data_IF_726869193509
#
_entry.id   IF_726869193509
#
_cell.length_a   1.000
_cell.length_b   1.000
_cell.length_c   1.000
_cell.angle_alpha   90.00
_cell.angle_beta   90.00
_cell.angle_gamma   90.00
#
_symmetry.space_group_name_H-M   'P 1'
#
loop_
_entity.id
_entity.type
_entity.pdbx_description
1 polymer ?
#
# COMPACT_ATOMS: atom_id res chain seq x y z
N UNK A 1 0.99 6.20 -51.44
CA UNK A 1 0.32 5.53 -50.55
C UNK A 1 1.46 5.02 -49.67
N UNK A 2 2.55 4.22 -49.84
CA UNK A 2 3.37 3.57 -49.03
C UNK A 2 4.19 4.70 -48.54
N UNK A 3 4.96 5.58 -49.09
CA UNK A 3 6.15 6.84 -48.86
C UNK A 3 5.42 7.47 -47.54
N UNK A 4 3.65 7.99 -47.27
CA UNK A 4 3.10 8.69 -46.56
C UNK A 4 2.99 7.38 -45.44
N UNK A 5 2.63 6.84 -45.30
CA UNK A 5 2.39 5.67 -44.17
C UNK A 5 3.87 5.36 -43.67
N UNK A 6 4.93 5.46 -44.12
CA UNK A 6 6.23 5.00 -44.11
C UNK A 6 6.84 6.15 -42.96
N UNK A 7 5.96 7.24 -43.07
CA UNK A 7 6.45 8.95 -42.84
C UNK A 7 5.46 9.06 -41.51
N UNK A 8 4.18 8.80 -40.82
CA UNK A 8 2.65 8.95 -40.73
C UNK A 8 3.19 8.18 -39.19
N UNK A 9 3.79 6.20 -39.75
CA UNK A 9 4.15 5.63 -38.44
C UNK A 9 5.01 5.72 -37.28
N UNK A 10 5.99 6.56 -37.89
CA UNK A 10 6.83 6.65 -36.74
C UNK A 10 6.27 8.14 -35.97
N UNK A 11 5.71 9.40 -36.50
CA UNK A 11 5.36 10.43 -35.68
C UNK A 11 3.42 9.67 -34.78
N UNK A 12 3.16 8.78 -35.41
CA UNK A 12 1.87 8.81 -34.38
C UNK A 12 2.85 7.51 -33.59
N UNK A 13 3.38 6.68 -33.67
CA UNK A 13 4.34 6.11 -32.85
C UNK A 13 4.96 7.05 -31.59
N UNK A 14 5.60 8.38 -32.06
CA UNK A 14 6.31 9.36 -31.14
C UNK A 14 4.98 9.51 -30.47
N UNK A 15 3.76 9.86 -30.90
CA UNK A 15 2.28 10.87 -30.50
C UNK A 15 2.38 10.01 -29.52
N UNK A 16 1.79 8.35 -29.51
CA UNK A 16 1.45 7.68 -28.51
C UNK A 16 2.51 7.41 -27.66
N UNK A 17 3.63 7.30 -27.40
CA UNK A 17 4.63 7.22 -26.47
C UNK A 17 4.61 8.11 -25.81
N UNK A 18 4.68 9.64 -26.30
CA UNK A 18 4.32 10.69 -25.33
C UNK A 18 3.08 10.88 -24.72
N UNK A 19 2.12 10.27 -25.22
CA UNK A 19 0.91 10.48 -24.06
C UNK A 19 1.07 9.13 -23.59
N UNK A 20 1.51 7.99 -23.70
CA UNK A 20 1.71 7.23 -22.75
C UNK A 20 2.23 7.74 -21.97
N UNK A 21 4.02 7.96 -21.53
CA UNK A 21 4.42 8.66 -20.81
C UNK A 21 3.89 9.90 -20.10
N UNK A 22 3.43 10.58 -20.77
CA UNK A 22 2.88 11.72 -19.87
C UNK A 22 1.71 11.07 -18.88
N UNK A 23 0.69 10.08 -19.30
CA UNK A 23 -0.01 9.73 -18.59
C UNK A 23 0.75 9.12 -17.08
N UNK A 24 1.60 8.15 -17.71
CA UNK A 24 1.69 8.06 -16.86
C UNK A 24 2.83 8.86 -15.58
N UNK A 25 3.72 9.52 -15.89
CA UNK A 25 4.14 10.64 -14.99
C UNK A 25 2.91 11.30 -14.08
N UNK A 26 1.57 11.44 -14.98
CA UNK A 26 0.37 12.31 -13.89
C UNK A 26 0.26 11.11 -13.17
N UNK A 27 -0.16 9.91 -13.69
CA UNK A 27 -0.82 9.01 -12.31
C UNK A 27 0.43 8.90 -11.59
N UNK A 28 1.61 8.67 -11.81
CA UNK A 28 2.79 8.53 -10.07
C UNK A 28 2.55 10.44 -9.73
N UNK A 29 2.40 11.08 -10.42
CA UNK A 29 2.31 12.21 -9.38
C UNK A 29 0.57 12.16 -8.62
N UNK A 30 -0.12 11.79 -8.95
CA UNK A 30 -1.13 11.70 -8.31
C UNK A 30 -1.09 10.48 -6.99
N UNK A 31 -0.51 9.70 -7.24
CA UNK A 31 -0.13 8.66 -6.14
C UNK A 31 1.06 8.73 -5.05
N UNK A 32 1.50 9.54 -5.51
CA UNK A 32 2.99 10.75 -4.60
C UNK A 32 1.97 11.46 -3.59
N UNK A 33 1.02 11.92 -4.12
CA UNK A 33 0.01 13.44 -3.62
C UNK A 33 -0.53 12.55 -2.39
N UNK A 34 -1.09 11.80 -3.15
CA UNK A 34 -2.23 11.12 -2.36
C UNK A 34 -1.24 10.53 -0.94
N UNK A 35 -0.37 9.31 -1.03
CA UNK A 35 0.39 9.05 0.03
C UNK A 35 0.73 10.00 0.82
N UNK A 36 1.27 11.18 0.46
CA UNK A 36 1.74 12.30 1.59
C UNK A 36 0.55 12.61 2.23
N UNK A 37 -1.12 12.64 2.02
CA UNK A 37 -2.01 13.21 2.61
C UNK A 37 -2.37 11.79 3.35
N UNK A 38 -2.57 10.72 2.78
CA UNK A 38 -2.98 9.21 3.83
C UNK A 38 -1.90 9.18 4.71
N UNK A 39 -0.27 9.19 4.60
CA UNK A 39 0.83 8.99 5.66
C UNK A 39 0.48 9.88 7.03
N UNK A 40 0.34 11.19 6.38
CA UNK A 40 -0.18 12.07 7.40
C UNK A 40 -1.84 12.27 8.03
N UNK A 41 -2.71 11.73 7.59
CA UNK A 41 -4.28 11.69 8.09
C UNK A 41 -4.25 10.73 9.38
N UNK A 42 -4.80 10.99 10.65
CA UNK A 42 -4.87 10.07 11.66
C UNK A 42 -5.97 9.23 12.15
N UNK A 43 -6.45 9.38 11.17
CA UNK A 43 -8.01 8.04 11.09
C UNK A 43 -7.46 7.09 10.24
N UNK A 44 -7.97 6.02 10.30
CA UNK A 44 -8.57 4.63 9.41
C UNK A 44 -8.90 5.00 7.91
N UNK A 45 -7.58 4.80 6.98
CA UNK A 45 -8.16 5.19 5.39
C UNK A 45 -8.71 3.35 5.06
N UNK A 46 -8.24 2.36 5.50
CA UNK A 46 -8.77 1.27 4.96
C UNK A 46 -9.01 0.68 6.33
N UNK A 47 -9.75 -0.43 5.98
CA UNK A 47 -10.55 -1.73 6.61
C UNK A 47 -9.46 -2.60 7.84
N UNK A 48 -8.57 -3.11 6.61
CA UNK A 48 -7.12 -3.63 6.95
C UNK A 48 -6.36 -3.24 8.23
N UNK A 49 -6.31 -1.80 8.19
CA UNK A 49 -4.89 -1.00 9.44
C UNK A 49 -5.02 -1.81 11.01
N UNK A 50 -6.30 -1.73 11.16
CA UNK A 50 -6.50 -1.74 12.36
C UNK A 50 -6.04 -3.04 12.87
N UNK A 51 -6.48 -4.40 12.31
CA UNK A 51 -5.82 -5.65 12.35
C UNK A 51 -4.30 -6.05 12.18
N UNK A 52 -3.94 -5.44 11.38
CA UNK A 52 -2.26 -5.37 11.23
C UNK A 52 -1.50 -4.91 12.20
N UNK A 53 -1.86 -3.23 12.15
CA UNK A 53 -1.52 -2.89 13.80
C UNK A 53 -1.50 -3.75 15.28
N UNK A 54 -2.73 -4.32 15.56
CA UNK A 54 -2.74 -5.51 16.52
C UNK A 54 -1.78 -6.34 16.15
N UNK A 55 -1.65 -6.82 15.47
CA UNK A 55 -1.02 -8.09 15.61
C UNK A 55 0.61 -7.47 15.64
N UNK A 56 0.92 -6.43 14.77
CA UNK A 56 2.57 -5.88 15.06
C UNK A 56 2.34 -5.50 16.53
N UNK A 57 1.84 -5.10 17.26
CA UNK A 57 1.65 -4.42 19.01
C UNK A 57 2.56 -6.13 19.59
N UNK A 58 1.36 -7.30 19.01
CA UNK A 58 1.19 -8.57 19.61
C UNK A 58 2.14 -9.38 19.83
N UNK A 59 3.23 -8.87 18.27
CA UNK A 59 4.15 -9.38 18.00
C UNK A 59 5.56 -8.73 19.11
N UNK A 60 5.75 -7.96 18.93
CA UNK A 60 6.17 -6.69 20.07
C UNK A 60 5.89 -7.04 21.39
N UNK A 61 4.91 -7.54 21.68
CA UNK A 61 4.89 -7.93 23.16
C UNK A 61 4.97 -9.22 23.37
N UNK A 62 5.59 -10.29 22.34
CA UNK A 62 5.29 -11.81 22.74
C UNK A 62 4.40 -12.76 22.38
N UNK A 63 3.03 -11.84 22.22
CA UNK A 63 1.74 -12.43 22.31
C UNK A 63 1.28 -13.61 20.72
N UNK A 64 0.70 -14.47 20.73
CA UNK A 64 0.74 -14.67 19.63
C UNK A 64 -0.43 -14.09 18.95
N UNK A 65 -0.13 -14.04 17.62
CA UNK A 65 -1.11 -13.44 16.60
C UNK A 65 -2.69 -14.62 15.79
N UNK A 66 -1.77 -15.94 15.85
CA UNK A 66 -3.48 -16.58 15.70
C UNK A 66 -4.18 -17.25 16.53
N UNK A 67 -5.51 -17.20 16.85
CA UNK A 67 -6.29 -17.82 17.55
C UNK A 67 -5.51 -19.58 17.41
N UNK A 68 -5.91 -20.46 18.31
CA UNK A 68 -6.14 -21.66 18.48
C UNK A 68 -7.34 -22.39 17.87
N UNK A 69 -8.51 -21.72 18.26
CA UNK A 69 -9.95 -21.62 18.14
C UNK A 69 -10.54 -20.66 16.93
N UNK A 70 -11.08 -21.60 16.37
CA UNK A 70 -11.72 -21.14 15.03
C UNK A 70 -13.68 -20.99 15.30
N UNK A 71 -14.13 -21.52 16.22
CA UNK A 71 -15.38 -21.37 16.90
C UNK A 71 -15.82 -20.57 17.51
N UNK A 72 -14.62 -19.63 18.37
CA UNK A 72 -14.95 -18.30 19.45
C UNK A 72 -14.53 -17.45 18.80
N UNK A 73 -14.88 -16.06 19.19
CA UNK A 73 -13.83 -15.24 19.09
C UNK A 73 -12.96 -14.48 20.09
N UNK A 74 -11.93 -13.96 19.99
CA UNK A 74 -12.16 -13.08 18.57
C UNK A 74 -11.48 -14.12 17.74
N UNK A 75 -12.39 -13.59 16.07
CA UNK A 75 -11.76 -14.41 15.10
C UNK A 75 -10.38 -13.86 14.40
N UNK A 76 -9.34 -14.26 14.12
CA UNK A 76 -8.17 -13.61 13.35
C UNK A 76 -8.01 -13.36 12.54
N UNK A 77 -8.21 -12.27 11.63
CA UNK A 77 -8.60 -11.45 9.71
C UNK A 77 -7.54 -11.63 9.71
N UNK A 78 -6.70 -12.15 8.57
CA UNK A 78 -5.29 -12.07 8.61
C UNK A 78 -4.95 -12.20 6.86
N UNK A 79 -5.07 -11.35 5.94
CA UNK A 79 -4.88 -11.75 4.81
C UNK A 79 -3.45 -11.82 4.34
N UNK A 80 -2.32 -12.20 5.34
CA UNK A 80 -0.76 -11.77 4.41
C UNK A 80 0.04 -12.59 5.74
N UNK A 81 0.95 -13.67 5.39
CA UNK A 81 1.86 -14.06 6.06
C UNK A 81 2.33 -13.06 6.82
N UNK A 82 3.03 -13.72 8.13
CA UNK A 82 3.22 -12.64 9.46
C UNK A 82 4.95 -11.75 9.06
N UNK A 83 4.90 -11.79 7.95
CA UNK A 83 5.80 -11.52 7.61
C UNK A 83 6.36 -9.42 7.57
N UNK A 84 5.03 -9.34 7.11
CA UNK A 84 4.59 -7.74 6.95
C UNK A 84 4.44 -7.43 8.54
N UNK A 85 3.99 -7.82 9.21
CA UNK A 85 3.55 -7.35 11.06
C UNK A 85 4.74 -7.91 11.58
N UNK A 86 5.49 -8.55 11.28
CA UNK A 86 6.64 -8.77 11.81
C UNK A 86 7.59 -7.45 11.81
N UNK A 87 8.21 -6.96 10.24
CA UNK A 87 8.74 -5.81 10.01
C UNK A 87 7.73 -3.96 10.82
N UNK A 88 6.86 -4.35 10.83
CA UNK A 88 5.79 -3.59 11.21
C UNK A 88 5.72 -3.64 12.79
N UNK A 89 6.00 -4.75 13.50
CA UNK A 89 6.46 -4.54 14.89
C UNK A 89 7.43 -3.60 15.02
N UNK A 90 8.80 -3.80 14.17
CA UNK A 90 9.86 -2.90 14.83
C UNK A 90 9.67 -1.10 15.23
N UNK A 91 8.19 -0.53 14.51
CA UNK A 91 8.06 0.75 14.63
C UNK A 91 6.78 0.98 15.30
N UNK A 92 6.45 0.44 15.50
CA UNK A 92 5.05 0.29 16.38
C UNK A 92 5.26 0.33 17.64
N UNK A 93 4.54 1.27 18.49
CA UNK A 93 4.58 1.08 19.66
C UNK A 93 3.05 0.81 20.29
N UNK A 94 2.87 0.59 22.06
CA UNK A 94 1.47 0.82 22.83
C UNK A 94 0.89 1.74 22.90
N UNK A 95 1.74 2.94 22.49
CA UNK A 95 1.74 4.40 23.68
C UNK A 95 1.73 5.37 21.75
N UNK A 96 2.23 4.98 20.77
CA UNK A 96 2.28 5.26 19.28
C UNK A 96 1.50 4.45 18.34
N UNK A 97 0.27 4.64 18.49
CA UNK A 97 -1.36 3.95 17.54
C UNK A 97 -0.72 5.36 16.51
N UNK A 98 0.86 4.86 15.92
CA UNK A 98 0.78 5.63 14.34
C UNK A 98 0.56 4.54 13.36
N UNK A 99 -1.15 4.82 12.75
CA UNK A 99 -1.23 4.19 11.21
C UNK A 99 -0.05 4.92 10.34
N UNK A 100 0.19 6.04 10.35
CA UNK A 100 1.60 6.45 9.62
C UNK A 100 2.53 5.35 9.69
N UNK A 101 3.07 4.43 10.66
CA UNK A 101 3.88 3.94 10.63
C UNK A 101 3.70 2.42 9.35
N UNK A 102 2.52 2.05 9.48
CA UNK A 102 1.99 1.03 8.26
C UNK A 102 2.02 1.75 7.04
N UNK A 103 1.62 3.24 7.04
CA UNK A 103 1.13 3.75 5.92
C UNK A 103 2.42 3.66 4.71
N UNK A 104 3.95 4.10 5.92
CA UNK A 104 4.91 4.37 5.02
C UNK A 104 5.75 3.25 4.65
N UNK A 105 5.53 2.12 4.96
CA UNK A 105 5.86 0.81 5.26
C UNK A 105 5.30 -0.33 3.49
N UNK A 106 4.03 0.54 3.45
CA UNK A 106 3.33 -0.11 2.38
C UNK A 106 2.42 1.12 1.68
#
# INVERSE_FOLDING_TARGET
>A
METFLKTINPLLKKGVTIVLYCTMAVAALVVVVNMVIVAAFPYSVDYGEGPLLDQAVRIREGEPIYTTSITEPPYTITNYPPVFTGILSLFNSRESSSLQAGRILS
#
